data_IF_254803936907
#
_entry.id   IF_254803936907
#
_cell.length_a   1.000
_cell.length_b   1.000
_cell.length_c   1.000
_cell.angle_alpha   90.00
_cell.angle_beta   90.00
_cell.angle_gamma   90.00
#
_symmetry.space_group_name_H-M   'P 1'
#
loop_
_entity.id
_entity.type
_entity.pdbx_description
1 polymer ?
#
# COMPACT_ATOMS: atom_id res chain seq x y z
N UNK A 1 -10.11 3.02 6.00
CA UNK A 1 -9.81 1.62 5.33
C UNK A 1 -10.80 1.19 4.25
N UNK A 2 -11.99 2.12 4.07
CA UNK A 2 -13.09 1.88 3.03
C UNK A 2 -12.79 1.94 1.77
N UNK A 3 -12.26 3.32 1.60
CA UNK A 3 -11.48 4.14 -0.03
C UNK A 3 -10.76 3.50 -0.81
N UNK A 4 -9.44 2.95 0.61
CA UNK A 4 -8.29 1.76 0.33
C UNK A 4 -8.93 0.95 -0.64
N UNK A 5 -9.78 0.23 -0.24
CA UNK A 5 -10.15 -1.17 -0.22
C UNK A 5 -10.92 -1.33 -1.74
N UNK A 6 -12.18 -0.19 -1.83
CA UNK A 6 -12.11 0.12 -3.33
C UNK A 6 -11.33 0.65 -3.83
N UNK A 7 -10.32 1.06 -3.98
CA UNK A 7 -8.96 1.76 -4.57
C UNK A 7 -8.40 0.28 -5.06
N UNK A 8 -8.16 -0.26 -3.98
CA UNK A 8 -7.31 -1.71 -4.51
C UNK A 8 -8.53 -2.87 -5.38
N UNK A 9 -9.42 -3.04 -4.96
CA UNK A 9 -10.54 -3.70 -5.97
C UNK A 9 -10.35 -3.04 -7.74
N UNK A 10 -10.59 -1.57 -7.68
CA UNK A 10 -10.60 -0.99 -8.76
C UNK A 10 -9.62 -1.37 -9.80
N UNK A 11 -8.66 -0.83 -8.60
CA UNK A 11 -7.24 -1.29 -9.42
C UNK A 11 -6.74 -2.91 -9.98
N UNK A 12 -6.93 -3.86 -9.16
CA UNK A 12 -7.33 -5.00 -9.78
C UNK A 12 -8.59 -5.67 -10.44
N UNK A 13 -9.38 -5.03 -10.89
CA UNK A 13 -10.54 -6.00 -12.00
C UNK A 13 -10.53 -4.64 -12.86
N UNK A 14 -9.08 -3.30 -13.06
CA UNK A 14 -9.38 -2.65 -14.20
C UNK A 14 -7.77 -3.30 -15.05
N UNK A 15 -7.94 -3.37 -16.24
CA UNK A 15 -7.04 -3.94 -17.20
C UNK A 15 -6.11 -2.76 -17.67
N UNK A 16 -6.61 -1.70 -17.87
CA UNK A 16 -6.41 -0.49 -18.53
C UNK A 16 -5.41 0.08 -17.90
N UNK A 17 -4.25 0.83 -17.93
CA UNK A 17 -3.15 1.64 -17.55
C UNK A 17 -4.25 3.33 -17.38
N UNK A 18 -4.29 3.53 -17.97
CA UNK A 18 -5.06 4.79 -18.15
C UNK A 18 -5.88 5.24 -17.06
N UNK A 19 -7.11 4.02 -16.92
CA UNK A 19 -7.98 3.96 -15.92
C UNK A 19 -7.46 3.62 -14.85
N UNK A 20 -6.58 3.03 -14.61
CA UNK A 20 -5.80 2.73 -12.99
C UNK A 20 -4.95 4.03 -13.14
N UNK A 21 -4.48 4.40 -13.89
CA UNK A 21 -3.40 6.15 -13.43
C UNK A 21 -4.80 7.26 -12.81
N UNK A 22 -5.89 7.47 -13.51
CA UNK A 22 -6.87 8.01 -13.32
C UNK A 22 -7.42 7.93 -11.61
N UNK A 23 -7.74 6.64 -11.74
CA UNK A 23 -7.85 6.29 -10.23
C UNK A 23 -7.16 6.30 -9.10
N UNK A 24 -6.15 6.59 -9.67
CA UNK A 24 -4.55 6.34 -8.49
C UNK A 24 -4.62 7.87 -8.30
N UNK A 25 -4.45 9.18 -9.15
CA UNK A 25 -4.19 10.33 -9.23
C UNK A 25 -5.91 10.68 -8.77
N UNK A 26 -7.18 10.14 -8.76
CA UNK A 26 -8.00 10.58 -7.82
C UNK A 26 -7.69 10.20 -6.63
N UNK A 27 -7.64 9.36 -5.91
CA UNK A 27 -7.12 9.05 -4.88
C UNK A 27 -6.12 9.66 -3.82
N UNK A 28 -4.97 9.90 -4.39
CA UNK A 28 -4.10 11.01 -3.49
C UNK A 28 -4.62 12.26 -3.92
N UNK A 29 -5.94 12.73 -4.65
CA UNK A 29 -6.25 14.25 -4.22
C UNK A 29 -7.57 14.29 -3.12
N UNK A 30 -7.85 13.10 -3.12
CA UNK A 30 -9.10 12.97 -2.28
C UNK A 30 -9.15 12.14 -1.00
N UNK A 31 -8.08 11.75 -0.66
CA UNK A 31 -7.54 10.80 0.81
C UNK A 31 -6.38 12.10 1.51
N UNK A 32 -6.71 12.69 2.50
CA UNK A 32 -5.98 12.83 3.08
C UNK A 32 -4.97 11.95 3.82
N UNK A 33 -3.71 13.34 4.37
CA UNK A 33 -2.67 13.09 5.02
C UNK A 33 -2.95 12.05 6.81
N UNK A 34 -2.57 11.37 7.27
CA UNK A 34 -1.42 10.58 6.49
C UNK A 34 -1.62 9.33 5.78
N UNK A 35 -2.97 9.16 5.44
CA UNK A 35 -3.61 8.20 4.85
C UNK A 35 -3.17 8.00 3.07
N UNK A 36 -3.23 8.78 2.44
CA UNK A 36 -2.85 8.56 1.38
C UNK A 36 -1.08 8.31 0.85
N UNK A 37 -0.16 8.85 2.11
CA UNK A 37 0.64 8.08 2.00
C UNK A 37 1.37 7.02 2.30
N UNK A 38 0.54 6.37 3.20
CA UNK A 38 0.82 5.29 3.69
C UNK A 38 0.01 4.35 2.47
N UNK A 39 -1.03 4.42 1.73
CA UNK A 39 -1.71 3.55 0.22
C UNK A 39 -0.25 3.91 -0.25
N UNK A 40 0.36 5.07 -0.77
CA UNK A 40 1.57 4.74 -1.90
C UNK A 40 2.78 4.03 -1.32
N UNK A 41 2.88 4.05 0.27
CA UNK A 41 3.93 3.14 0.35
C UNK A 41 3.42 1.39 0.24
N UNK A 42 2.02 1.46 0.73
CA UNK A 42 1.77 -0.15 0.23
C UNK A 42 1.77 -0.22 -1.52
N UNK A 43 1.54 0.46 -2.36
CA UNK A 43 0.59 0.09 -3.34
C UNK A 43 2.70 0.22 -5.05
N UNK A 44 3.79 0.84 -3.79
CA UNK A 44 4.78 0.60 -4.26
C UNK A 44 5.42 -0.30 -3.39
N UNK A 45 5.15 -1.21 -2.48
CA UNK A 45 5.97 -2.27 -1.36
C UNK A 45 6.89 -1.52 -0.99
N UNK A 46 6.70 -0.61 -0.64
CA UNK A 46 7.73 -0.12 0.86
C UNK A 46 7.40 -0.18 2.21
N UNK A 47 6.20 -0.35 2.58
CA UNK A 47 5.47 -1.26 3.56
C UNK A 47 5.65 -2.35 4.03
N UNK A 48 6.19 -2.63 5.12
CA UNK A 48 6.66 -4.11 5.56
C UNK A 48 5.94 -4.23 7.38
N UNK A 49 4.95 -5.49 7.21
CA UNK A 49 5.00 -5.87 8.57
C UNK A 49 6.02 -6.99 9.44
N UNK A 50 6.35 -6.57 10.48
CA UNK A 50 7.57 -7.59 10.94
C UNK A 50 6.84 -8.77 11.55
N UNK A 51 5.68 -8.11 12.31
CA UNK A 51 4.84 -9.56 12.81
C UNK A 51 3.94 -10.38 12.64
N UNK A 52 3.14 -9.74 11.04
CA UNK A 52 2.00 -9.86 10.29
C UNK A 52 3.00 -10.83 8.98
N UNK A 53 2.69 -12.01 9.22
CA UNK A 53 3.13 -12.87 7.85
C UNK A 53 2.24 -13.75 7.73
N UNK A 54 2.01 -14.36 6.25
CA UNK A 54 1.40 -15.53 5.59
C UNK A 54 0.55 -16.27 6.39
N UNK A 55 2.18 -17.00 7.41
CA UNK A 55 1.42 -18.24 8.23
C UNK A 55 0.52 -17.90 9.64
N UNK A 56 1.04 -16.56 9.80
CA UNK A 56 -0.02 -16.10 11.35
C UNK A 56 -1.59 -15.96 10.91
N UNK A 57 -1.35 -15.39 9.14
CA UNK A 57 -3.13 -15.18 8.72
C UNK A 57 -3.76 -16.55 9.03
N UNK A 58 -3.20 -17.55 7.90
CA UNK A 58 -3.04 -18.84 8.13
C UNK A 58 -3.47 -19.66 9.42
N UNK A 59 -2.56 -19.42 10.67
CA UNK A 59 -3.25 -19.72 11.55
C UNK A 59 -4.31 -19.33 12.32
N UNK A 60 -4.63 -17.96 11.94
CA UNK A 60 -5.94 -17.03 12.72
C UNK A 60 -7.02 -17.62 11.58
N UNK A 61 -7.00 -18.04 10.68
CA UNK A 61 -8.17 -18.78 9.79
C UNK A 61 -8.68 -19.83 10.04
N UNK A 62 -7.35 -20.61 10.22
CA UNK A 62 -7.54 -21.99 10.84
C UNK A 62 -8.12 -22.38 12.46
N UNK A 63 -7.92 -21.00 13.08
CA UNK A 63 -9.11 -21.04 13.82
C UNK A 63 -10.66 -20.98 14.06
N UNK A 64 -11.17 -20.72 13.21
CA UNK A 64 -12.46 -20.18 12.69
C UNK A 64 -12.98 -20.67 11.50
N UNK A 65 -12.15 -21.68 11.08
CA UNK A 65 -12.31 -22.67 9.91
C UNK A 65 -11.93 -24.21 9.83
N UNK A 66 -12.57 -25.14 9.76
CA UNK A 66 -11.75 -26.15 9.21
C UNK A 66 -10.80 -26.28 8.55
N UNK A 67 -9.79 -26.96 8.78
CA UNK A 67 -8.80 -26.71 7.41
C UNK A 67 -8.98 -27.82 6.63
N UNK A 68 -9.38 -28.64 6.13
CA UNK A 68 -9.99 -29.70 4.86
C UNK A 68 -10.60 -28.49 4.18
N UNK A 69 -11.41 -27.68 4.64
CA UNK A 69 -12.54 -26.96 4.17
C UNK A 69 -11.51 -25.53 3.87
N UNK A 70 -10.55 -25.30 4.40
CA UNK A 70 -9.38 -23.78 3.97
C UNK A 70 -8.76 -24.95 2.96
N UNK A 71 -8.17 -26.07 2.97
CA UNK A 71 -7.61 -26.66 2.10
C UNK A 71 -7.96 -26.55 0.42
N UNK A 72 -9.48 -27.12 0.57
CA UNK A 72 -9.86 -27.06 -0.38
C UNK A 72 -10.40 -25.70 -1.17
N UNK A 73 -10.49 -24.95 -0.23
CA UNK A 73 -10.94 -23.66 -1.08
C UNK A 73 -9.78 -22.83 -1.61
N UNK A 74 -8.75 -22.73 -0.64
CA UNK A 74 -7.65 -22.12 -1.08
C UNK A 74 -7.16 -23.45 -2.53
N UNK A 75 -6.93 -24.22 -2.93
CA UNK A 75 -6.98 -25.11 -3.92
C UNK A 75 -7.68 -24.72 -5.14
N UNK A 76 -9.02 -24.50 -4.73
CA UNK A 76 -9.67 -23.79 -6.19
C UNK A 76 -8.86 -22.29 -6.16
N UNK A 77 -9.01 -21.52 -5.23
CA UNK A 77 -9.05 -20.17 -5.29
C UNK A 77 -7.68 -19.94 -5.69
N UNK A 78 -6.72 -20.73 -5.65
CA UNK A 78 -4.90 -20.40 -5.58
C UNK A 78 -4.65 -18.99 -5.15
N UNK A 79 -4.99 -18.12 -4.79
CA UNK A 79 -4.21 -17.06 -3.85
C UNK A 79 -5.08 -16.69 -2.07
N UNK A 80 -3.86 -16.52 -1.18
CA UNK A 80 -4.38 -16.91 0.07
C UNK A 80 -5.25 -15.36 0.92
N UNK A 81 -5.16 -14.74 -0.04
CA UNK A 81 -5.57 -13.44 0.66
C UNK A 81 -7.25 -13.60 0.19
N UNK A 82 -7.95 -13.85 -1.08
CA UNK A 82 -8.90 -13.98 -1.82
C UNK A 82 -9.61 -15.48 -0.90
N UNK A 83 -8.68 -16.54 -0.75
CA UNK A 83 -9.40 -17.57 0.17
C UNK A 83 -9.76 -16.50 1.61
N UNK A 84 -8.84 -16.11 2.46
CA UNK A 84 -9.37 -15.67 3.90
C UNK A 84 -10.68 -15.22 3.40
N UNK A 85 -10.44 -13.84 2.43
CA UNK A 85 -11.51 -13.01 2.40
C UNK A 85 -12.99 -13.74 2.09
N UNK A 86 -13.06 -14.66 1.57
CA UNK A 86 -14.38 -14.97 1.08
C UNK A 86 -14.40 -16.90 2.03
N UNK A 87 -13.93 -17.17 2.61
CA UNK A 87 -14.50 -18.23 3.58
C UNK A 87 -14.47 -18.20 4.78
N UNK A 88 -13.48 -16.65 5.52
CA UNK A 88 -14.26 -16.35 6.70
C UNK A 88 -15.69 -16.23 7.45
N UNK A 89 -15.80 -16.70 7.98
CA UNK A 89 -17.58 -17.30 8.43
C UNK A 89 -18.07 -15.39 8.83
N UNK A 90 -19.19 -15.50 8.42
CA UNK A 90 -19.98 -14.37 8.55
C UNK A 90 -20.54 -14.29 10.29
N UNK A 91 -19.92 -14.19 10.83
CA UNK A 91 -20.93 -14.20 12.28
C UNK A 91 -20.43 -13.09 13.04
N UNK A 92 -21.52 -12.08 13.11
CA UNK A 92 -21.15 -11.04 13.80
C UNK A 92 -21.86 -9.65 13.10
N UNK A 93 -21.55 -8.26 13.99
CA UNK A 93 -22.33 -7.10 12.80
C UNK A 93 -21.11 -6.74 12.24
N UNK A 94 -21.61 -6.44 11.05
CA UNK A 94 -20.33 -5.74 10.14
C UNK A 94 -20.56 -4.08 10.63
N UNK A 95 -19.28 -3.19 10.91
CA UNK A 95 -18.73 -2.45 11.06
C UNK A 95 -17.74 -1.62 10.63
N UNK A 96 -17.90 -0.16 10.93
CA UNK A 96 -16.47 0.40 10.13
C UNK A 96 -14.74 -0.02 10.79
N UNK A 97 -14.18 -0.37 9.38
CA UNK A 97 -12.93 -0.67 9.88
C UNK A 97 -12.47 0.81 9.81
N UNK A 98 -11.21 0.95 11.29
CA UNK A 98 -10.31 1.62 11.69
C UNK A 98 -9.95 2.65 10.19
N UNK A 99 -9.13 3.59 10.28
CA UNK A 99 -8.31 4.66 9.22
C UNK A 99 -7.09 3.58 8.70
N UNK A 100 -6.54 3.89 7.43
CA UNK A 100 -5.24 2.69 7.27
C UNK A 100 -4.16 3.19 7.86
N UNK A 101 -4.10 4.54 8.28
CA UNK A 101 -2.81 4.86 9.26
C UNK A 101 -2.97 4.04 11.04
N UNK A 102 -4.75 4.26 11.39
CA UNK A 102 -5.21 3.44 12.59
C UNK A 102 -4.44 1.93 12.74
N UNK A 103 -4.78 1.30 11.58
CA UNK A 103 -4.60 -0.16 11.11
C UNK A 103 -3.19 -0.54 11.47
N UNK A 104 -2.30 0.31 10.16
CA UNK A 104 -0.44 0.05 10.74
C UNK A 104 -0.15 0.34 11.80
N UNK A 105 -0.86 1.65 12.43
CA UNK A 105 -0.05 1.52 13.70
C UNK A 105 -0.59 0.61 14.82
N UNK A 106 -1.69 -0.07 14.43
CA UNK A 106 -2.27 -1.51 15.16
C UNK A 106 -1.41 -2.61 14.67
N UNK A 107 -1.19 -2.45 13.62
CA UNK A 107 -0.22 -3.81 13.15
C UNK A 107 1.56 -3.87 13.52
N UNK A 108 1.65 -1.99 14.05
CA UNK A 108 3.11 -2.20 14.67
C UNK A 108 3.28 -2.39 16.23
N UNK A 109 2.47 -1.99 16.52
CA UNK A 109 2.19 -1.57 18.17
C UNK A 109 1.71 -3.00 18.66
N UNK A 110 0.84 -3.97 18.20
CA UNK A 110 -0.15 -4.98 18.74
C UNK A 110 1.07 -6.03 19.25
N UNK A 111 0.92 -6.54 20.21
CA UNK A 111 2.25 -7.56 20.28
C UNK A 111 1.72 -9.34 19.55
N UNK A 112 3.11 -9.47 19.44
CA UNK A 112 2.82 -10.80 18.24
C UNK A 112 1.80 -12.20 19.01
N UNK A 113 1.45 -11.80 20.16
CA UNK A 113 1.27 -13.20 21.01
C UNK A 113 -1.39 -13.05 20.65
N UNK A 114 -1.22 -11.36 20.65
CA UNK A 114 -3.07 -10.55 21.03
C UNK A 114 -2.76 -10.43 19.16
N UNK A 115 -1.79 -10.42 18.05
CA UNK A 115 -2.41 -10.20 16.26
C UNK A 115 -3.03 -11.10 16.07
N UNK A 116 -3.15 -12.26 16.05
CA UNK A 116 -4.76 -13.37 15.96
C UNK A 116 -5.94 -13.42 16.38
N UNK A 117 -6.11 -12.53 17.60
CA UNK A 117 -7.06 -11.65 17.84
C UNK A 117 -7.26 -10.40 17.77
N UNK A 118 -6.58 -9.84 17.61
CA UNK A 118 -6.82 -8.12 16.54
C UNK A 118 -7.29 -8.80 15.43
N UNK A 119 -6.49 -9.58 14.55
CA UNK A 119 -7.14 -9.63 13.00
C UNK A 119 -7.98 -10.83 12.85
N UNK A 120 -8.85 -11.61 13.50
CA UNK A 120 -10.26 -11.71 13.22
C UNK A 120 -10.72 -11.22 14.10
N UNK A 121 -10.86 -10.23 14.83
CA UNK A 121 -11.64 -9.10 15.41
C UNK A 121 -12.08 -8.10 13.90
N UNK A 122 -11.01 -7.50 13.14
CA UNK A 122 -11.05 -6.71 11.53
C UNK A 122 -11.65 -7.47 10.35
N UNK A 123 -11.32 -8.82 10.45
CA UNK A 123 -12.15 -9.88 9.85
C UNK A 123 -13.72 -9.87 9.47
N UNK A 124 -14.26 -10.13 10.90
CA UNK A 124 -15.73 -10.24 11.15
C UNK A 124 -16.18 -9.42 11.20
N UNK A 125 -15.65 -7.87 11.82
CA UNK A 125 -16.36 -6.35 11.14
C UNK A 125 -16.14 -5.77 9.66
N UNK A 126 -15.08 -6.65 9.28
CA UNK A 126 -15.07 -6.07 7.77
C UNK A 126 -16.06 -6.18 6.30
N UNK A 127 -16.32 -6.09 5.70
CA UNK A 127 -17.19 -6.21 4.69
C UNK A 127 -15.69 -7.18 3.70
N UNK A 128 -16.26 -8.29 2.68
CA UNK A 128 -15.79 -8.92 1.61
C UNK A 128 -14.19 -8.25 1.11
N UNK A 129 -14.70 -7.24 0.61
CA UNK A 129 -13.75 -6.67 -0.46
C UNK A 129 -12.73 -5.84 0.93
N UNK A 130 -13.01 -5.27 1.88
CA UNK A 130 -12.17 -4.89 2.99
C UNK A 130 -11.33 -6.00 3.82
N UNK A 131 -11.86 -6.88 3.71
CA UNK A 131 -10.92 -8.47 4.38
C UNK A 131 -10.15 -8.64 3.55
N UNK A 132 -9.94 -8.94 1.95
CA UNK A 132 -9.29 -9.27 0.59
C UNK A 132 -7.72 -7.76 1.24
N UNK A 133 -8.94 -6.96 1.30
CA UNK A 133 -7.70 -5.25 1.30
C UNK A 133 -6.65 -5.71 2.59
N UNK A 134 -7.58 -6.28 3.76
CA UNK A 134 -6.60 -6.20 4.55
C UNK A 134 -5.58 -7.07 4.76
N UNK A 135 -5.87 -8.48 4.22
CA UNK A 135 -5.25 -9.73 3.70
C UNK A 135 -3.92 -8.99 2.62
N UNK A 136 -4.45 -8.36 1.73
CA UNK A 136 -3.33 -7.84 0.99
C UNK A 136 -1.96 -6.63 1.51
N UNK A 137 -2.52 -6.01 1.89
CA UNK A 137 -2.33 -4.91 3.00
C UNK A 137 -0.53 -5.75 3.97
N UNK A 138 -1.48 -6.59 5.11
CA UNK A 138 -0.66 -7.60 5.81
C UNK A 138 0.41 -8.38 4.95
N UNK A 139 -0.16 -8.55 3.84
CA UNK A 139 1.38 -9.93 3.13
C UNK A 139 1.99 -8.89 2.24
N UNK A 140 1.99 -7.66 2.15
CA UNK A 140 2.37 -6.97 0.53
C UNK A 140 2.15 -7.53 -0.49
N UNK A 141 1.46 -8.35 -0.71
CA UNK A 141 1.73 -9.04 -1.88
C UNK A 141 0.06 -8.80 -2.87
N UNK A 142 -0.06 -7.78 -3.03
CA UNK A 142 -0.70 -6.61 -4.07
C UNK A 142 -1.32 -7.88 -5.92
N UNK A 143 -0.02 -7.54 -6.08
CA UNK A 143 -0.51 -8.15 -7.25
C UNK A 143 -1.92 -7.28 -8.47
N UNK A 144 -1.70 -6.49 -7.87
CA UNK A 144 -3.04 -5.47 -8.75
C UNK A 144 -2.36 -5.01 -9.81
N UNK A 145 -1.10 -5.26 -10.66
CA UNK A 145 -0.81 -4.30 -11.32
C UNK A 145 -0.40 -3.06 -11.86
N UNK A 146 0.05 -2.51 -10.23
CA UNK A 146 0.84 -0.95 -10.09
C UNK A 146 1.78 -1.13 -10.00
N UNK A 147 2.97 -0.86 -10.83
CA UNK A 147 4.36 -0.47 -10.84
C UNK A 147 4.56 0.72 -9.91
N UNK A 148 5.69 0.94 -9.58
CA UNK A 148 5.97 2.15 -9.06
C UNK A 148 6.02 3.35 -9.86
N UNK A 149 6.57 3.33 -10.72
CA UNK A 149 6.64 4.40 -12.23
C UNK A 149 4.87 4.82 -12.57
N UNK A 150 4.26 3.30 -11.98
CA UNK A 150 2.95 4.28 -12.34
C UNK A 150 2.39 5.18 -11.39
N UNK A 151 2.41 4.68 -9.65
CA UNK A 151 2.15 5.80 -8.67
C UNK A 151 2.84 6.90 -9.32
N UNK A 152 4.07 6.90 -9.07
CA UNK A 152 4.27 8.52 -9.25
C UNK A 152 4.13 9.05 -11.00
N UNK A 153 4.32 8.71 -11.28
CA UNK A 153 2.79 9.33 -12.70
C UNK A 153 1.80 9.73 -12.49
N UNK A 154 1.06 8.90 -11.73
CA UNK A 154 -0.13 9.49 -10.90
C UNK A 154 0.23 10.68 -10.02
N UNK A 155 1.04 10.83 -9.03
CA UNK A 155 1.65 11.91 -8.64
C UNK A 155 2.05 13.16 -9.55
N UNK A 156 2.60 13.16 -10.53
CA UNK A 156 2.76 14.06 -11.26
C UNK A 156 1.61 14.74 -11.65
N UNK A 157 0.55 13.64 -12.08
CA UNK A 157 -0.65 14.31 -12.47
C UNK A 157 -1.32 15.11 -11.70
N UNK A 158 -1.87 14.51 -10.49
CA UNK A 158 -2.00 15.25 -9.32
C UNK A 158 -1.78 16.05 -9.38
N UNK A 159 0.07 16.99 -8.91
CA UNK A 159 0.11 17.78 -8.59
C UNK A 159 0.14 19.06 -9.74
N UNK A 160 0.87 17.96 -11.02
CA UNK A 160 1.63 19.35 -12.03
C UNK A 160 2.68 19.33 -12.15
N UNK A 161 3.50 18.53 -11.21
CA UNK A 161 4.92 18.60 -10.88
C UNK A 161 5.15 17.51 -12.02
N UNK A 162 6.98 17.98 -12.86
CA UNK A 162 7.46 17.20 -13.39
C UNK A 162 7.52 15.77 -12.99
N UNK A 163 7.64 14.67 -13.62
CA UNK A 163 8.15 13.42 -13.04
C UNK A 163 9.28 13.20 -12.64
N UNK A 164 10.07 13.50 -13.31
CA UNK A 164 11.66 13.51 -13.13
C UNK A 164 12.27 14.33 -11.63
N UNK A 165 11.30 15.07 -10.85
CA UNK A 165 11.33 15.66 -10.22
C UNK A 165 11.29 14.93 -8.76
N UNK A 166 9.98 14.34 -9.14
CA UNK A 166 9.46 13.24 -8.11
C UNK A 166 10.46 12.25 -8.17
N UNK A 167 11.31 11.80 -9.27
CA UNK A 167 11.91 10.39 -9.19
C UNK A 167 13.06 10.71 -8.49
N UNK A 168 13.89 12.08 -8.83
CA UNK A 168 14.99 12.62 -8.06
C UNK A 168 15.01 12.75 -6.50
N UNK A 169 13.39 13.17 -6.05
CA UNK A 169 13.50 12.97 -4.82
C UNK A 169 13.16 11.80 -4.01
N UNK A 170 12.96 10.73 -4.93
CA UNK A 170 11.54 9.65 -4.51
C UNK A 170 12.66 8.83 -3.19
N UNK A 171 13.75 8.83 -3.33
CA UNK A 171 14.62 7.84 -2.41
C UNK A 171 15.31 8.33 -1.25
N UNK A 172 14.89 9.55 -0.95
CA UNK A 172 15.58 10.19 0.40
C UNK A 172 14.20 10.39 1.06
N UNK A 173 12.70 10.14 0.32
CA UNK A 173 11.78 10.49 1.81
C UNK A 173 11.41 9.43 2.58
N UNK A 174 10.73 9.56 3.71
CA UNK A 174 10.27 8.31 4.57
C UNK A 174 9.10 8.18 4.78
N UNK A 175 7.74 7.07 4.72
CA UNK A 175 6.89 6.69 5.06
C UNK A 175 6.40 7.68 6.29
N UNK A 176 5.39 8.43 6.09
CA UNK A 176 4.60 8.23 5.15
C UNK A 176 4.40 9.55 4.05
N UNK A 177 5.65 9.96 3.70
CA UNK A 177 5.70 10.64 2.72
C UNK A 177 5.10 12.24 2.65
N UNK A 178 5.14 12.23 3.89
CA UNK A 178 4.09 13.64 4.42
C UNK A 178 5.31 14.91 3.77
N UNK A 179 6.51 15.19 3.66
CA UNK A 179 6.77 16.81 3.03
C UNK A 179 7.12 16.33 1.20
N UNK A 180 7.00 14.88 0.77
CA UNK A 180 6.39 14.56 -0.63
C UNK A 180 5.22 15.37 -0.72
N UNK A 181 4.26 14.93 -0.15
CA UNK A 181 2.76 15.26 -0.34
C UNK A 181 2.60 16.87 -0.08
N UNK A 182 2.86 17.40 0.71
CA UNK A 182 3.20 18.72 1.65
C UNK A 182 3.71 20.16 0.01
N UNK A 183 5.10 19.22 -0.86
CA UNK A 183 5.48 20.03 -1.64
C UNK A 183 4.51 19.62 -3.28
N UNK A 184 3.83 18.40 -2.95
CA UNK A 184 3.19 18.43 -4.34
C UNK A 184 1.63 19.30 -4.33
N UNK A 185 1.32 19.44 -3.13
CA UNK A 185 0.27 20.26 -2.77
C UNK A 185 0.60 21.34 -2.73
N UNK A 186 1.73 21.74 -3.27
CA UNK A 186 2.45 23.08 -2.68
C UNK A 186 2.14 24.07 -2.19
N UNK A 187 2.37 23.26 -0.77
CA UNK A 187 2.29 24.06 0.85
C UNK A 187 3.65 24.34 0.49
N UNK A 188 4.68 23.39 0.62
CA UNK A 188 6.09 23.16 0.76
C UNK A 188 7.26 23.46 -0.49
N UNK A 189 8.37 23.71 -0.29
CA UNK A 189 9.46 23.83 -1.60
C UNK A 189 9.58 22.53 -1.43
N UNK A 190 10.21 22.12 -2.54
CA UNK A 190 10.64 20.97 -3.02
C UNK A 190 11.61 20.11 -2.03
N UNK A 191 11.30 18.68 -1.21
CA UNK A 191 12.17 18.25 -0.38
C UNK A 191 13.74 18.49 -0.77
N UNK A 192 14.70 18.92 0.07
CA UNK A 192 15.92 18.82 -0.37
C UNK A 192 16.61 17.59 0.31
N UNK A 193 16.67 16.46 -0.74
CA UNK A 193 17.43 15.35 -0.39
C UNK A 193 18.69 15.70 -0.12
N UNK A 194 19.37 14.99 0.79
CA UNK A 194 21.32 15.01 0.41
C UNK A 194 21.55 14.19 -0.29
N UNK A 195 22.70 15.15 -0.93
CA UNK A 195 23.46 14.59 -2.33
C UNK A 195 23.76 13.57 -2.50
N UNK A 196 24.48 13.07 -1.24
CA UNK A 196 24.88 11.57 -1.19
C UNK A 196 23.67 10.77 -1.48
N UNK A 197 22.38 10.96 -1.15
CA UNK A 197 21.38 9.99 -1.27
C UNK A 197 20.32 10.22 -2.21
N UNK A 198 21.26 11.20 -3.53
CA UNK A 198 20.49 10.95 -5.27
C UNK A 198 21.13 10.23 -5.99
N UNK A 199 20.14 9.27 -6.59
CA UNK A 199 21.05 7.99 -7.40
C UNK A 199 20.55 8.72 -8.55
N UNK A 200 21.87 9.20 -9.09
CA UNK A 200 22.31 9.21 -10.48
C UNK A 200 22.06 8.28 -11.35
N UNK A 201 21.38 8.48 -12.69
CA UNK A 201 21.46 6.91 -13.64
C UNK A 201 22.62 7.03 -13.94
N UNK A 202 22.62 6.11 -14.56
CA UNK A 202 24.43 5.45 -14.93
C UNK A 202 24.76 6.71 -16.07
N UNK A 203 25.38 7.21 -15.32
CA UNK A 203 26.44 8.28 -16.25
C UNK A 203 27.09 7.83 -17.47
N UNK A 204 26.74 8.03 -19.15
CA UNK A 204 27.74 7.57 -19.21
C UNK A 204 28.87 8.71 -19.19
N UNK A 205 29.97 8.44 -19.34
CA UNK A 205 31.18 8.98 -18.87
C UNK A 205 31.13 10.45 -19.51
N UNK A 206 31.02 11.36 -18.97
CA UNK A 206 31.07 13.11 -19.11
C UNK A 206 31.54 13.15 -18.80
N UNK A 207 33.04 13.66 -19.63
CA UNK A 207 34.36 15.11 -19.21
C UNK A 207 33.75 16.27 -18.00
N UNK A 208 34.68 15.84 -17.02
CA UNK A 208 34.63 17.07 -15.51
C UNK A 208 34.51 18.27 -16.55
N UNK A 209 33.64 19.29 -16.15
CA UNK A 209 33.40 20.65 -16.50
C UNK A 209 34.14 20.75 -15.20
N UNK A 210 35.14 21.60 -15.16
CA UNK A 210 36.12 22.21 -13.93
C UNK A 210 35.25 23.71 -13.28
N UNK A 211 34.68 24.20 -14.05
CA UNK A 211 33.82 25.56 -13.97
C UNK A 211 32.52 25.27 -12.95
N UNK A 212 31.61 24.19 -13.14
CA UNK A 212 30.48 23.46 -13.07
C UNK A 212 30.79 22.52 -11.63
N UNK A 213 31.46 22.11 -11.40
CA UNK A 213 31.58 20.52 -11.23
C UNK A 213 32.94 20.76 -9.88
N UNK A 214 33.33 21.39 -9.60
CA UNK A 214 34.07 22.40 -8.68
C UNK A 214 33.66 23.08 -7.70
#
# INVERSE_FOLDING_TARGET
MKRFAQLLELLALTPSRNRKLAALTQYFRETPDPDRGYALAVLTGALTFRNVKPALLRETVLREVDETLFAMSYDYVGDLGETIALIWPHHGETGDLPSLTDLIELFNTTSKSDLPKLIAALLTRAEINERWALVKLATGALRIGVSARLAKTALAEMSGKDLQEIEEVWHGLRVPYLDLFAWLDGTTERPDIDHAARFHPLMLSNPIDEEKDL
#
